data_IF_325103554960
#
_entry.id   IF_325103554960
#
_cell.length_a   1.000
_cell.length_b   1.000
_cell.length_c   1.000
_cell.angle_alpha   90.00
_cell.angle_beta   90.00
_cell.angle_gamma   90.00
#
_symmetry.space_group_name_H-M   'P 1'
#
loop_
_entity.id
_entity.type
_entity.pdbx_description
1 polymer ?
#
# COMPACT_ATOMS: atom_id res chain seq x y z
N UNK A 1 0.68 12.39 0.87
CA UNK A 1 -1.23 11.43 0.37
C UNK A 1 -0.38 10.46 -1.02
N UNK A 2 -0.61 9.79 -0.72
CA UNK A 2 -0.98 8.07 -1.89
C UNK A 2 -1.85 8.39 -2.34
N UNK A 3 -2.75 8.41 -3.85
CA UNK A 3 -3.78 7.92 -4.07
C UNK A 3 -3.90 6.93 -5.32
N UNK A 4 -4.47 5.79 -4.10
CA UNK A 4 -4.24 4.47 -5.32
C UNK A 4 -5.97 4.23 -5.54
N UNK A 5 -6.03 3.40 -6.66
CA UNK A 5 -7.16 3.01 -7.48
C UNK A 5 -6.98 1.15 -7.05
N UNK A 6 -7.64 0.70 -6.80
CA UNK A 6 -7.65 -0.81 -6.32
C UNK A 6 -9.03 -1.29 -7.28
N UNK A 7 -9.40 -2.76 -7.78
CA UNK A 7 -10.38 -3.03 -8.19
C UNK A 7 -10.73 -4.35 -7.20
N UNK A 8 -12.13 -4.28 -6.68
CA UNK A 8 -11.75 -5.23 -5.88
C UNK A 8 -13.85 -5.82 -6.63
N UNK A 9 -13.52 -6.80 -7.31
CA UNK A 9 -15.01 -7.18 -8.30
C UNK A 9 -15.68 -8.04 -7.38
N UNK A 10 -16.99 -8.08 -7.67
CA UNK A 10 -17.89 -8.83 -6.24
C UNK A 10 -18.28 -10.58 -7.11
N UNK A 11 -17.55 -10.43 -8.10
CA UNK A 11 -17.42 -11.90 -8.74
C UNK A 11 -15.57 -11.72 -9.00
N UNK A 12 -15.75 -13.55 -9.71
CA UNK A 12 -14.31 -13.37 -9.80
C UNK A 12 -13.99 -13.31 -11.65
N UNK A 13 -12.56 -12.81 -11.49
CA UNK A 13 -12.48 -12.29 -13.14
C UNK A 13 -13.07 -13.32 -14.16
N UNK A 14 -13.13 -14.13 -14.71
CA UNK A 14 -13.47 -15.77 -15.07
C UNK A 14 -15.10 -15.29 -15.41
N UNK A 15 -15.98 -15.20 -14.27
CA UNK A 15 -17.22 -15.17 -14.55
C UNK A 15 -17.80 -13.51 -15.35
N UNK A 16 -17.00 -12.40 -14.56
CA UNK A 16 -17.49 -11.56 -15.14
C UNK A 16 -16.69 -11.22 -17.05
N UNK A 17 -15.56 -11.31 -17.35
CA UNK A 17 -15.08 -12.05 -18.54
C UNK A 17 -16.64 -13.23 -19.20
N UNK A 18 -16.97 -13.70 -19.01
CA UNK A 18 -18.11 -15.09 -18.76
C UNK A 18 -19.42 -14.18 -19.72
N UNK A 19 -19.82 -13.15 -18.62
CA UNK A 19 -21.39 -12.47 -18.74
C UNK A 19 -20.65 -11.31 -19.50
N UNK A 20 -19.68 -10.31 -19.63
CA UNK A 20 -19.36 -9.56 -20.20
C UNK A 20 -18.86 -9.24 -21.83
N UNK A 21 -17.95 -10.09 -21.99
CA UNK A 21 -17.58 -10.29 -22.69
C UNK A 21 -18.65 -10.34 -24.67
N UNK A 22 -19.89 -11.32 -23.78
CA UNK A 22 -20.68 -11.30 -25.17
C UNK A 22 -21.44 -10.22 -24.85
N UNK A 23 -22.01 -9.79 -24.05
CA UNK A 23 -22.87 -8.51 -23.68
C UNK A 23 -22.18 -7.36 -24.44
N UNK A 24 -20.76 -7.07 -24.39
CA UNK A 24 -20.29 -6.12 -25.12
C UNK A 24 -20.47 -5.99 -26.16
N UNK A 25 -19.77 -7.41 -27.16
CA UNK A 25 -20.14 -7.68 -28.25
C UNK A 25 -21.41 -7.33 -28.82
N UNK A 26 -22.78 -7.56 -28.68
CA UNK A 26 -24.24 -7.39 -28.48
C UNK A 26 -24.41 -5.79 -28.72
N UNK A 27 -23.51 -5.07 -27.48
CA UNK A 27 -24.24 -3.70 -27.39
C UNK A 27 -23.52 -3.09 -28.41
N UNK A 28 -22.33 -3.03 -28.75
CA UNK A 28 -21.37 -3.14 -30.21
C UNK A 28 -22.26 -2.76 -31.12
N UNK A 29 -22.43 -4.45 -31.25
CA UNK A 29 -23.48 -4.79 -32.80
C UNK A 29 -24.57 -3.56 -32.82
N UNK A 30 -25.18 -3.59 -31.55
CA UNK A 30 -26.55 -2.35 -31.74
C UNK A 30 -26.11 -1.03 -31.94
N UNK A 31 -25.27 -0.39 -31.67
CA UNK A 31 -24.55 0.82 -31.35
C UNK A 31 -23.74 1.10 -33.19
N UNK A 32 -23.43 -0.24 -33.71
CA UNK A 32 -22.70 -0.13 -34.78
C UNK A 32 -24.37 0.03 -36.13
N UNK A 33 -25.28 -0.66 -35.78
CA UNK A 33 -26.75 -0.93 -36.64
C UNK A 33 -27.75 0.51 -36.30
N UNK A 34 -26.88 1.32 -35.38
CA UNK A 34 -27.93 2.07 -34.42
C UNK A 34 -29.46 1.68 -34.13
N UNK A 35 -29.72 0.88 -33.64
CA UNK A 35 -30.52 0.15 -33.29
C UNK A 35 -31.31 1.08 -32.12
N UNK A 36 -33.07 1.23 -32.19
CA UNK A 36 -32.62 2.58 -31.22
C UNK A 36 -32.67 1.65 -29.80
N UNK A 37 -32.60 2.84 -28.97
CA UNK A 37 -32.11 2.67 -27.75
C UNK A 37 -30.76 1.68 -27.26
N UNK A 38 -29.82 1.33 -28.18
CA UNK A 38 -28.55 1.03 -28.30
C UNK A 38 -27.43 2.13 -27.35
N UNK A 39 -27.58 3.12 -27.73
CA UNK A 39 -26.70 4.23 -26.72
C UNK A 39 -26.84 4.11 -25.03
N UNK A 40 -28.37 3.89 -24.72
CA UNK A 40 -28.55 4.00 -23.57
C UNK A 40 -28.26 1.93 -22.90
N UNK A 41 -28.46 1.20 -23.64
CA UNK A 41 -28.33 -0.22 -23.35
C UNK A 41 -26.32 -0.38 -22.89
N UNK A 42 -25.95 0.49 -23.70
CA UNK A 42 -23.99 0.26 -23.58
C UNK A 42 -24.15 1.05 -22.58
N UNK A 43 -24.71 2.29 -22.18
CA UNK A 43 -24.48 2.71 -20.80
C UNK A 43 -24.91 1.96 -19.68
N UNK A 44 -26.22 1.66 -19.83
CA UNK A 44 -26.52 0.56 -19.01
C UNK A 44 -25.45 -0.67 -18.21
N UNK A 45 -25.01 -1.35 -19.67
CA UNK A 45 -24.23 -2.04 -19.57
C UNK A 45 -22.74 -1.54 -18.86
N UNK A 46 -22.26 -0.72 -19.19
CA UNK A 46 -20.96 0.56 -18.45
C UNK A 46 -21.47 0.28 -16.58
N UNK A 47 -22.58 0.71 -16.71
CA UNK A 47 -23.06 0.99 -15.46
C UNK A 47 -22.86 0.15 -14.36
N UNK A 48 -23.61 -1.24 -15.14
CA UNK A 48 -23.40 -2.39 -14.51
C UNK A 48 -22.14 -2.92 -14.36
N UNK A 49 -20.95 -2.89 -15.47
CA UNK A 49 -19.97 -3.42 -15.31
C UNK A 49 -19.21 -2.88 -14.35
N UNK A 50 -19.28 -1.33 -14.18
CA UNK A 50 -18.34 -0.29 -12.71
C UNK A 50 -19.12 -0.89 -11.86
N UNK A 51 -19.89 -1.16 -11.74
CA UNK A 51 -20.92 -1.55 -10.22
C UNK A 51 -20.16 -2.76 -9.87
N UNK A 52 -20.06 -3.93 -10.53
CA UNK A 52 -19.15 -5.22 -10.45
C UNK A 52 -17.92 -5.57 -10.40
N UNK A 53 -17.31 -4.32 -10.85
CA UNK A 53 -16.11 -4.08 -10.57
C UNK A 53 -15.48 -3.70 -9.57
N UNK A 54 -16.72 -2.60 -9.03
CA UNK A 54 -15.90 -2.69 -7.75
C UNK A 54 -14.88 -1.51 -7.43
N UNK A 55 -14.82 -0.23 -8.21
CA UNK A 55 -13.42 0.30 -8.45
C UNK A 55 -13.47 1.49 -7.16
N UNK A 56 -11.89 1.57 -6.16
CA UNK A 56 -12.36 1.76 -4.65
C UNK A 56 -11.33 2.84 -4.91
N UNK A 57 -11.40 4.15 -4.57
CA UNK A 57 -10.29 4.86 -4.70
C UNK A 57 -9.90 5.05 -2.73
N UNK A 58 -8.32 5.23 -3.19
CA UNK A 58 -7.99 5.32 -1.38
C UNK A 58 -6.98 5.93 -1.45
N UNK A 59 -7.37 6.88 -0.61
CA UNK A 59 -6.16 7.99 -0.03
C UNK A 59 -5.41 7.57 1.21
N UNK A 60 -4.27 7.13 1.03
CA UNK A 60 -3.29 6.44 2.02
C UNK A 60 -2.79 8.06 2.46
N UNK A 61 -2.93 8.04 3.93
CA UNK A 61 -2.30 9.29 4.72
C UNK A 61 -1.18 7.95 5.80
N UNK A 62 -0.24 7.93 4.84
CA UNK A 62 1.36 7.75 5.77
C UNK A 62 2.03 8.35 6.30
N UNK A 63 2.09 8.30 7.92
CA UNK A 63 2.95 9.20 8.60
C UNK A 63 3.95 8.10 8.69
N UNK A 64 4.89 8.41 8.38
CA UNK A 64 6.51 7.62 8.50
C UNK A 64 6.46 7.65 10.43
N UNK A 65 6.03 6.64 10.81
CA UNK A 65 6.28 6.22 12.57
C UNK A 65 8.01 6.14 12.19
N UNK A 66 8.82 7.08 13.35
CA UNK A 66 10.06 6.82 13.38
C UNK A 66 10.12 5.34 14.05
N UNK A 67 11.42 4.92 13.90
CA UNK A 67 11.53 3.42 13.97
C UNK A 67 12.21 3.25 15.35
N UNK A 68 11.80 2.67 16.24
CA UNK A 68 12.45 2.70 18.05
C UNK A 68 13.37 2.16 18.03
N UNK A 69 14.83 2.52 18.23
CA UNK A 69 16.32 1.72 18.46
C UNK A 69 16.52 2.44 19.87
N UNK A 70 16.85 1.04 20.71
CA UNK A 70 16.76 0.57 21.60
C UNK A 70 18.15 0.56 22.32
N UNK A 71 19.29 1.17 22.86
CA UNK A 71 20.80 1.29 22.92
C UNK A 71 20.68 0.65 24.69
N UNK A 72 21.11 -0.42 24.64
CA UNK A 72 21.06 -1.14 26.07
C UNK A 72 22.71 -0.85 26.34
N UNK A 73 22.76 -0.51 27.56
CA UNK A 73 24.17 -0.74 28.10
C UNK A 73 24.39 -1.33 29.04
N UNK A 74 25.55 -2.28 29.06
CA UNK A 74 25.69 -3.26 30.51
C UNK A 74 26.68 -2.35 31.09
N UNK A 75 26.27 -2.56 32.59
CA UNK A 75 27.04 -1.54 33.78
C UNK A 75 26.93 -3.30 34.98
N UNK A 76 27.35 -4.21 34.57
CA UNK A 76 27.36 -4.86 35.81
C UNK A 76 28.81 -5.27 35.91
N UNK A 77 29.19 -5.52 36.71
CA UNK A 77 30.44 -5.89 37.47
C UNK A 77 31.20 -6.62 36.75
N UNK A 78 31.20 -7.06 35.67
CA UNK A 78 32.22 -7.69 34.63
C UNK A 78 32.84 -6.72 33.78
N UNK A 79 32.00 -5.35 33.99
CA UNK A 79 32.71 -4.29 33.13
C UNK A 79 33.48 -3.43 33.05
N UNK A 80 33.97 -3.27 35.11
CA UNK A 80 35.15 -3.13 35.57
C UNK A 80 36.37 -3.57 35.32
N UNK A 81 36.38 -4.46 34.55
CA UNK A 81 37.90 -5.35 34.27
C UNK A 81 38.10 -4.72 33.03
N UNK A 82 39.70 -4.21 33.06
CA UNK A 82 40.18 -4.05 31.99
C UNK A 82 39.75 -2.61 30.69
N UNK A 83 39.54 -2.30 31.46
CA UNK A 83 38.44 -1.07 30.43
C UNK A 83 37.31 -0.83 29.87
N UNK A 84 36.95 -2.09 29.74
CA UNK A 84 35.58 -2.30 29.46
C UNK A 84 34.83 -1.12 29.68
N UNK A 85 34.56 -1.07 30.60
CA UNK A 85 33.69 0.45 30.82
C UNK A 85 33.54 1.58 29.73
N UNK A 86 34.83 1.94 29.78
CA UNK A 86 35.20 3.07 28.77
C UNK A 86 35.01 2.74 27.29
N UNK A 87 35.34 1.56 26.80
CA UNK A 87 34.98 1.16 25.68
C UNK A 87 34.28 1.05 25.17
N UNK A 88 33.22 0.47 26.16
CA UNK A 88 31.37 0.10 25.67
C UNK A 88 30.95 1.79 25.93
N UNK A 89 31.63 2.92 26.71
CA UNK A 89 31.23 4.13 26.53
C UNK A 89 31.25 4.96 25.57
N UNK A 90 32.95 4.75 24.78
CA UNK A 90 33.43 5.34 23.32
C UNK A 90 32.39 5.06 22.39
N UNK A 91 31.79 2.79 22.54
CA UNK A 91 31.43 2.74 21.47
C UNK A 91 29.66 3.12 21.60
N UNK A 92 28.95 3.43 22.85
CA UNK A 92 27.90 4.01 22.91
C UNK A 92 27.32 5.70 22.04
N UNK A 93 28.67 6.84 22.13
CA UNK A 93 28.93 7.84 21.82
C UNK A 93 28.83 7.17 20.18
N UNK A 94 29.98 6.17 19.26
CA UNK A 94 29.71 5.95 18.33
C UNK A 94 28.76 6.16 17.79
N UNK A 95 28.07 4.49 18.58
CA UNK A 95 26.44 4.22 17.62
C UNK A 95 25.44 5.30 17.98
N UNK A 96 25.09 6.42 19.06
CA UNK A 96 24.39 7.65 18.79
C UNK A 96 24.79 8.80 17.71
N UNK A 97 26.13 9.04 17.98
CA UNK A 97 26.33 9.64 16.59
C UNK A 97 26.12 9.15 14.88
N UNK A 98 26.35 8.01 14.75
CA UNK A 98 25.54 7.59 13.47
C UNK A 98 24.43 7.13 13.83
N UNK A 99 23.71 6.86 14.38
CA UNK A 99 22.08 6.89 14.78
C UNK A 99 21.28 8.15 14.24
N UNK A 100 21.87 8.92 14.90
CA UNK A 100 20.97 10.51 14.67
C UNK A 100 21.65 11.17 13.30
N UNK A 101 22.26 10.33 12.27
CA UNK A 101 22.05 11.07 11.13
C UNK A 101 21.05 10.24 10.47
N UNK A 102 20.15 9.58 11.14
CA UNK A 102 18.87 9.19 10.30
C UNK A 102 17.69 9.53 11.36
N UNK A 103 16.88 10.63 10.60
CA UNK A 103 15.71 11.36 11.15
C UNK A 103 14.75 10.17 11.37
N UNK A 104 15.32 8.79 10.49
CA UNK A 104 13.23 8.08 11.08
C UNK A 104 14.09 7.04 12.27
N UNK A 105 14.94 7.26 12.94
CA UNK A 105 15.40 6.87 14.26
C UNK A 105 15.10 7.76 15.52
N UNK A 106 14.16 7.00 16.31
CA UNK A 106 13.84 7.40 17.63
C UNK A 106 14.46 6.41 18.83
N UNK A 107 15.89 6.93 19.25
CA UNK A 107 16.80 6.74 19.70
C UNK A 107 16.69 6.83 21.57
N UNK A 108 16.77 5.46 22.03
CA UNK A 108 16.22 5.63 23.89
C UNK A 108 17.49 4.61 24.44
#
# INVERSE_FOLDING_TARGET
MNWSISFEPLLSWPLLGLLFVPLLLLALVGLWFRQRGSALRFIALLALAAALLNPVFLAEEREALKSVVALIVDRSQSQDIGGRTKQTDEALAGLQQRLARFKQFDVR
#
